data_IF_141613161204
#
_entry.id   IF_141613161204
#
_cell.length_a   1.000
_cell.length_b   1.000
_cell.length_c   1.000
_cell.angle_alpha   90.00
_cell.angle_beta   90.00
_cell.angle_gamma   90.00
#
_symmetry.space_group_name_H-M   'P 1'
#
loop_
_entity.id
_entity.type
_entity.pdbx_description
1 polymer ?
#
# COMPACT_ATOMS: atom_id res chain seq x y z
N UNK A 1 -18.92 -28.03 7.46
CA UNK A 1 -17.72 -27.45 8.16
C UNK A 1 -18.18 -26.27 8.80
N UNK A 2 -18.27 -25.63 10.16
CA UNK A 2 -18.92 -24.03 10.57
C UNK A 2 -17.30 -23.44 9.97
N UNK A 3 -17.07 -22.29 9.21
CA UNK A 3 -16.10 -21.97 8.63
C UNK A 3 -15.78 -20.72 9.54
N UNK A 4 -13.94 -20.81 9.78
CA UNK A 4 -13.62 -19.60 10.76
C UNK A 4 -14.43 -18.12 11.07
N UNK A 5 -15.22 -17.77 9.62
CA UNK A 5 -15.48 -16.81 9.66
C UNK A 5 -16.98 -16.47 9.28
N UNK A 6 -17.53 -17.82 10.03
CA UNK A 6 -19.33 -17.60 9.60
C UNK A 6 -19.53 -16.62 11.03
N UNK A 7 -18.93 -16.90 12.37
CA UNK A 7 -18.72 -16.23 13.55
C UNK A 7 -18.47 -14.72 13.70
N UNK A 8 -17.27 -14.40 12.88
CA UNK A 8 -16.62 -13.28 12.93
C UNK A 8 -17.28 -12.18 12.65
N UNK A 9 -17.24 -11.03 12.95
CA UNK A 9 -17.30 -10.06 12.59
C UNK A 9 -17.00 -9.46 11.34
N UNK A 10 -17.75 -8.43 10.85
CA UNK A 10 -16.98 -7.78 8.89
C UNK A 10 -15.86 -6.96 9.31
N UNK A 11 -16.57 -6.69 10.71
CA UNK A 11 -14.93 -5.40 11.69
C UNK A 11 -13.51 -5.75 11.75
N UNK A 12 -14.25 -7.27 12.83
CA UNK A 12 -12.73 -8.44 12.78
C UNK A 12 -12.13 -8.85 11.49
N UNK A 13 -12.69 -9.55 10.72
CA UNK A 13 -12.52 -9.91 9.33
C UNK A 13 -11.33 -8.96 8.51
N UNK A 14 -12.13 -7.76 8.57
CA UNK A 14 -10.89 -6.79 8.07
C UNK A 14 -9.91 -6.61 8.35
N UNK A 15 -9.74 -6.05 9.85
CA UNK A 15 -8.73 -5.83 10.78
C UNK A 15 -7.86 -7.09 10.84
N UNK A 16 -7.80 -8.71 10.13
CA UNK A 16 -7.17 -9.42 10.35
C UNK A 16 -6.05 -9.47 9.12
N UNK A 17 -7.04 -9.39 7.96
CA UNK A 17 -6.90 -9.23 6.74
C UNK A 17 -7.49 -8.22 5.80
N UNK A 18 -6.82 -6.46 5.72
CA UNK A 18 -7.59 -5.57 4.74
C UNK A 18 -7.82 -6.15 3.34
N UNK A 19 -7.53 -7.04 2.84
CA UNK A 19 -7.81 -7.35 1.15
C UNK A 19 -9.25 -7.66 1.62
N UNK A 20 -9.80 -7.91 2.51
CA UNK A 20 -11.00 -8.97 2.94
C UNK A 20 -11.93 -7.78 2.73
N UNK A 21 -11.85 -6.79 2.94
CA UNK A 21 -12.49 -5.15 2.20
C UNK A 21 -12.86 -5.35 0.90
N UNK A 22 -12.46 -5.42 -0.12
CA UNK A 22 -12.46 -5.59 -1.35
C UNK A 22 -13.61 -6.76 -1.45
N UNK A 23 -13.24 -8.49 -1.04
CA UNK A 23 -13.94 -9.33 -1.13
C UNK A 23 -15.82 -8.71 -0.77
N UNK A 24 -15.50 -8.24 0.45
CA UNK A 24 -17.07 -7.50 1.39
C UNK A 24 -17.43 -6.89 0.84
N UNK A 25 -17.08 -5.50 -0.05
CA UNK A 25 -17.91 -4.73 -0.64
C UNK A 25 -18.19 -5.25 -2.63
N UNK A 26 -17.16 -6.10 -3.05
CA UNK A 26 -18.06 -7.04 -3.95
C UNK A 26 -19.69 -7.69 -3.66
N UNK A 27 -19.75 -8.45 -2.44
CA UNK A 27 -20.91 -8.66 -1.71
C UNK A 27 -21.80 -7.88 -1.62
N UNK A 28 -21.71 -6.36 -1.32
CA UNK A 28 -22.40 -5.30 -0.88
C UNK A 28 -22.31 -5.61 0.45
N UNK A 29 -21.31 -5.81 1.21
CA UNK A 29 -21.85 -6.11 2.94
C UNK A 29 -20.32 -5.32 3.19
N UNK A 30 -21.42 -4.09 3.99
CA UNK A 30 -20.68 -2.79 4.88
C UNK A 30 -20.83 -2.61 5.82
N UNK A 31 -18.89 -3.22 6.08
CA UNK A 31 -17.86 -2.87 6.48
C UNK A 31 -17.88 -2.21 7.70
N UNK A 32 -18.13 -1.08 6.87
CA UNK A 32 -17.66 0.27 7.57
C UNK A 32 -18.78 0.61 8.25
N UNK A 33 -20.12 0.39 8.10
CA UNK A 33 -21.53 1.29 8.96
C UNK A 33 -21.76 -0.32 9.50
N UNK A 34 -21.66 -1.47 9.33
CA UNK A 34 -21.92 -2.68 10.25
C UNK A 34 -21.41 -3.44 10.66
N UNK A 35 -20.00 -3.38 10.62
CA UNK A 35 -18.69 -3.63 11.24
C UNK A 35 -18.87 -4.66 12.27
N UNK A 36 -19.74 -4.47 13.56
CA UNK A 36 -19.85 -5.12 14.37
C UNK A 36 -20.98 -6.23 14.13
N UNK A 37 -21.81 -6.46 13.02
CA UNK A 37 -22.26 -7.42 12.39
C UNK A 37 -21.39 -8.84 12.22
N UNK A 38 -21.79 -9.71 12.47
CA UNK A 38 -21.37 -11.42 12.31
C UNK A 38 -21.12 -11.52 10.26
N UNK A 39 -20.67 -11.90 9.87
CA UNK A 39 -20.81 -12.38 8.64
C UNK A 39 -22.60 -12.77 8.06
N UNK A 40 -22.40 -13.91 8.99
CA UNK A 40 -23.61 -14.67 8.95
C UNK A 40 -24.64 -13.52 8.78
N UNK A 41 -25.20 -12.68 9.91
CA UNK A 41 -26.08 -11.56 9.46
C UNK A 41 -26.32 -10.55 8.66
N UNK A 42 -24.90 -10.36 8.40
CA UNK A 42 -24.96 -9.49 7.22
C UNK A 42 -24.96 -10.26 6.23
N UNK A 43 -24.56 -11.25 5.82
CA UNK A 43 -25.15 -11.93 4.33
C UNK A 43 -26.33 -12.45 4.28
N UNK A 44 -27.25 -12.82 5.79
CA UNK A 44 -28.47 -12.74 5.45
C UNK A 44 -29.20 -11.68 5.30
N UNK A 45 -28.73 -9.92 5.98
CA UNK A 45 -29.76 -9.12 5.06
C UNK A 45 -29.63 -9.10 4.03
N UNK A 46 -28.17 -9.01 3.30
CA UNK A 46 -28.22 -8.87 1.59
C UNK A 46 -28.41 -10.04 1.07
N UNK A 47 -29.13 -11.58 1.11
CA UNK A 47 -29.69 -12.12 0.87
C UNK A 47 -28.77 -13.19 0.15
N UNK A 48 -27.31 -12.98 0.67
CA UNK A 48 -26.42 -13.48 -0.01
C UNK A 48 -25.72 -14.87 0.84
N UNK A 49 -25.56 -16.04 0.20
CA UNK A 49 -24.81 -17.31 0.47
C UNK A 49 -23.76 -17.19 1.13
N UNK A 50 -23.70 -17.15 2.91
CA UNK A 50 -22.58 -17.53 3.45
C UNK A 50 -21.20 -18.10 3.02
N UNK A 51 -21.38 -18.96 2.70
CA UNK A 51 -20.38 -20.17 1.74
C UNK A 51 -19.76 -19.70 0.21
N UNK A 52 -20.36 -18.35 -0.36
CA UNK A 52 -20.12 -17.91 -1.11
C UNK A 52 -19.00 -16.70 -0.64
N UNK A 53 -19.34 -15.87 0.22
CA UNK A 53 -18.24 -15.01 0.50
C UNK A 53 -17.28 -15.69 1.04
N UNK A 54 -17.54 -16.47 1.97
CA UNK A 54 -16.46 -17.29 2.74
C UNK A 54 -15.51 -18.15 1.60
N UNK A 55 -15.72 -18.95 0.48
CA UNK A 55 -14.98 -19.43 -1.03
C UNK A 55 -13.95 -18.00 -1.12
N UNK A 56 -14.97 -16.84 -1.32
CA UNK A 56 -14.05 -15.66 -2.34
C UNK A 56 -13.21 -15.26 -0.90
N UNK A 57 -13.53 -15.58 0.28
CA UNK A 57 -12.23 -14.88 1.55
C UNK A 57 -10.90 -16.01 1.40
N UNK A 58 -11.56 -17.46 1.23
CA UNK A 58 -10.36 -18.44 1.52
C UNK A 58 -9.77 -18.15 0.39
N UNK A 59 -10.04 -17.91 -1.29
CA UNK A 59 -9.20 -17.26 -2.66
C UNK A 59 -8.09 -16.27 -1.72
N UNK A 60 -8.49 -15.80 -1.00
CA UNK A 60 -7.71 -14.82 -0.84
C UNK A 60 -6.20 -15.68 -0.46
N UNK A 61 -5.88 -16.64 0.26
CA UNK A 61 -5.02 -16.97 0.38
C UNK A 61 -4.18 -16.39 1.97
N UNK A 62 -3.16 -17.78 2.12
CA UNK A 62 -2.26 -16.99 3.26
C UNK A 62 -1.38 -15.51 2.92
N UNK A 63 -1.87 -14.80 3.60
CA UNK A 63 -1.03 -12.91 3.50
C UNK A 63 0.55 -13.52 3.28
N UNK A 64 0.96 -13.85 2.31
CA UNK A 64 2.16 -14.13 1.70
C UNK A 64 2.51 -12.47 1.16
N UNK A 65 3.57 -12.28 1.86
CA UNK A 65 4.76 -10.98 1.48
C UNK A 65 5.15 -11.74 0.49
N UNK A 66 4.60 -11.32 -1.29
CA UNK A 66 5.68 -11.80 -2.59
C UNK A 66 7.51 -11.40 -2.34
N UNK A 67 7.71 -13.04 -1.77
CA UNK A 67 8.64 -13.05 -2.41
C UNK A 67 9.84 -13.09 -2.23
N UNK A 68 10.89 -13.62 -3.05
CA UNK A 68 12.38 -13.13 -2.74
C UNK A 68 12.96 -11.86 -2.40
N UNK A 69 13.30 -11.43 -1.25
CA UNK A 69 14.43 -10.38 -0.85
C UNK A 69 15.55 -10.69 -1.54
N UNK A 70 15.63 -9.37 -2.06
CA UNK A 70 17.01 -9.18 -3.60
C UNK A 70 18.10 -9.56 -1.98
N UNK A 71 19.18 -10.18 -2.86
CA UNK A 71 20.11 -10.57 -2.09
C UNK A 71 21.64 -9.21 -2.47
N UNK A 72 22.43 -9.37 -1.50
CA UNK A 72 23.36 -8.57 -1.90
C UNK A 72 24.34 -8.82 -3.53
N UNK A 73 23.80 -10.06 -4.05
CA UNK A 73 24.62 -10.41 -5.71
C UNK A 73 23.47 -9.59 -6.79
N UNK A 74 22.37 -8.99 -6.27
CA UNK A 74 21.55 -8.51 -7.50
C UNK A 74 22.04 -7.43 -8.10
N UNK A 75 22.41 -7.49 -9.84
CA UNK A 75 22.49 -6.54 -10.22
C UNK A 75 22.25 -5.26 -10.30
N UNK A 76 22.41 -4.03 -10.64
CA UNK A 76 21.83 -2.62 -10.12
C UNK A 76 20.15 -2.75 -10.79
N UNK A 77 19.95 -3.27 -12.15
CA UNK A 77 19.36 -2.98 -13.46
C UNK A 77 18.14 -3.63 -12.79
N UNK A 78 18.30 -5.38 -12.43
CA UNK A 78 17.58 -5.94 -11.81
C UNK A 78 16.70 -5.91 -11.05
N UNK A 79 17.61 -5.17 -9.41
CA UNK A 79 17.03 -4.39 -8.05
C UNK A 79 16.22 -3.60 -8.63
N UNK A 80 16.21 -2.60 -9.72
CA UNK A 80 15.88 -1.29 -9.99
C UNK A 80 14.45 -2.09 -10.16
N UNK A 81 14.23 -2.97 -11.55
CA UNK A 81 12.82 -3.58 -11.89
C UNK A 81 12.01 -4.48 -10.82
N UNK A 82 12.89 -4.84 -9.98
CA UNK A 82 12.12 -5.60 -9.02
C UNK A 82 11.97 -4.27 -7.92
N UNK A 83 12.13 -3.36 -7.61
CA UNK A 83 11.49 -2.53 -6.87
C UNK A 83 10.39 -1.40 -7.55
N UNK A 84 10.35 -1.36 -9.10
CA UNK A 84 9.61 -0.35 -9.52
C UNK A 84 8.18 -1.66 -9.75
N UNK A 85 8.39 -3.06 -10.07
CA UNK A 85 7.54 -4.06 -10.74
C UNK A 85 6.80 -4.56 -9.42
N UNK A 86 7.56 -4.44 -7.99
CA UNK A 86 6.74 -4.82 -7.10
C UNK A 86 6.50 -3.37 -5.59
N UNK A 87 7.29 -3.18 -5.59
CA UNK A 87 6.91 -2.10 -4.36
C UNK A 87 6.37 -0.91 -5.07
N UNK A 88 6.84 -0.39 -5.82
CA UNK A 88 6.16 0.96 -6.68
C UNK A 88 4.76 0.72 -7.38
N UNK A 89 4.39 -0.32 -8.09
CA UNK A 89 3.61 -1.22 -8.34
C UNK A 89 2.30 -1.17 -7.21
N UNK A 90 2.99 -1.84 -6.25
CA UNK A 90 1.99 -2.37 -4.96
C UNK A 90 1.76 -0.62 -4.64
N UNK A 91 2.17 0.50 -3.96
CA UNK A 91 2.05 1.79 -3.79
C UNK A 91 1.05 1.85 -4.65
N UNK A 92 1.00 2.06 -5.49
CA UNK A 92 0.41 2.96 -6.49
C UNK A 92 -0.83 2.44 -6.97
N UNK A 93 -1.10 1.12 -6.46
CA UNK A 93 -2.19 0.25 -6.30
C UNK A 93 -2.94 0.70 -5.32
N UNK A 94 -1.85 0.64 -3.81
CA UNK A 94 -3.04 0.77 -3.01
C UNK A 94 -3.71 2.21 -2.27
N UNK A 95 -2.80 3.23 -2.88
CA UNK A 95 -3.07 4.48 -2.61
C UNK A 95 -4.74 5.37 -2.87
N UNK A 96 -5.18 4.84 -3.98
CA UNK A 96 -6.61 4.97 -4.33
C UNK A 96 -7.38 4.25 -3.45
N UNK A 97 -6.95 3.29 -3.20
CA UNK A 97 -7.86 2.14 -2.72
C UNK A 97 -7.59 3.01 -1.12
N UNK A 98 -6.41 3.45 -0.50
CA UNK A 98 -6.89 3.97 0.95
C UNK A 98 -7.51 5.36 1.00
N UNK A 99 -7.45 6.06 -0.30
CA UNK A 99 -8.00 7.64 -0.04
C UNK A 99 -9.45 6.91 -0.17
N UNK A 100 -10.26 6.50 -1.21
CA UNK A 100 -11.34 5.91 -1.01
C UNK A 100 -11.90 5.45 0.45
N UNK A 101 -11.47 4.59 0.78
CA UNK A 101 -12.04 3.90 2.25
C UNK A 101 -11.79 5.25 2.85
N UNK A 102 -10.81 6.12 3.28
CA UNK A 102 -10.67 7.34 4.15
C UNK A 102 -11.76 8.43 3.91
N UNK A 103 -11.76 8.63 2.99
CA UNK A 103 -12.99 9.56 1.95
C UNK A 103 -14.53 9.03 2.72
N UNK A 104 -14.73 7.60 2.30
CA UNK A 104 -15.98 7.23 3.08
C UNK A 104 -15.75 6.73 4.47
N UNK A 105 -14.88 6.61 5.04
CA UNK A 105 -15.00 6.85 6.47
C UNK A 105 -15.52 8.57 7.08
N UNK A 106 -14.75 9.22 6.51
CA UNK A 106 -14.89 10.68 6.86
C UNK A 106 -16.18 11.08 6.54
N UNK A 107 -16.93 10.54 5.01
CA UNK A 107 -18.20 11.09 5.04
C UNK A 107 -19.33 10.73 6.44
N UNK A 108 -18.97 9.30 6.33
CA UNK A 108 -20.09 8.32 7.56
C UNK A 108 -19.78 9.51 8.52
N UNK A 109 -18.57 9.23 9.24
CA UNK A 109 -18.27 9.16 10.13
C UNK A 109 -17.52 10.67 11.12
N UNK A 110 -17.61 11.66 10.30
CA UNK A 110 -16.72 12.70 10.30
C UNK A 110 -17.25 13.79 10.71
N UNK A 111 -18.72 13.87 11.07
CA UNK A 111 -18.84 14.10 12.27
C UNK A 111 -19.34 14.05 13.66
N UNK A 112 -18.68 13.09 14.23
CA UNK A 112 -18.86 12.70 15.10
C UNK A 112 -17.05 12.32 15.15
N UNK A 113 -16.53 12.29 14.55
CA UNK A 113 -14.97 12.00 14.44
C UNK A 113 -14.32 12.66 13.98
N UNK A 114 -13.98 13.96 14.24
CA UNK A 114 -13.60 15.03 13.24
C UNK A 114 -12.03 15.02 12.96
N UNK A 115 -11.56 13.91 13.79
CA UNK A 115 -9.73 13.65 13.42
C UNK A 115 -10.01 12.55 12.36
N UNK A 116 -10.90 11.96 11.93
CA UNK A 116 -10.93 11.48 10.49
C UNK A 116 -10.78 12.10 9.21
N UNK A 117 -10.86 13.59 9.29
CA UNK A 117 -10.93 14.81 8.31
C UNK A 117 -9.42 14.82 8.30
N UNK A 118 -8.71 15.01 9.15
CA UNK A 118 -7.65 15.38 9.41
C UNK A 118 -6.63 14.37 8.88
N UNK A 119 -6.99 13.15 9.66
CA UNK A 119 -6.58 11.89 9.03
C UNK A 119 -6.23 11.71 7.39
N UNK A 120 -7.60 12.07 6.90
CA UNK A 120 -7.80 11.98 5.45
C UNK A 120 -6.89 12.86 4.84
N UNK A 121 -6.82 14.22 5.00
CA UNK A 121 -5.95 15.18 4.65
C UNK A 121 -4.40 15.15 4.56
N UNK A 122 -4.00 14.27 5.90
CA UNK A 122 -2.68 13.82 5.92
C UNK A 122 -2.01 12.78 5.04
N UNK A 123 -3.18 11.78 4.71
CA UNK A 123 -3.07 11.05 3.60
C UNK A 123 -2.55 11.48 2.46
N UNK A 124 -3.60 12.26 2.40
CA UNK A 124 -3.63 12.97 0.44
C UNK A 124 -2.25 13.78 0.46
N UNK A 125 -1.75 14.37 1.65
CA UNK A 125 -0.10 14.73 1.18
C UNK A 125 0.51 13.68 1.50
N UNK A 126 0.62 12.72 1.94
CA UNK A 126 2.21 11.10 2.04
C UNK A 126 1.88 10.64 0.22
N UNK A 127 0.31 10.60 0.21
CA UNK A 127 0.18 10.07 -1.25
C UNK A 127 0.74 10.56 -2.24
N UNK A 128 0.47 12.17 -2.31
CA UNK A 128 1.40 13.08 -3.77
C UNK A 128 2.48 13.05 -3.47
N UNK A 129 2.99 13.12 -1.98
CA UNK A 129 4.57 12.75 -1.97
C UNK A 129 5.10 11.70 -2.62
N UNK A 130 4.48 10.80 -1.60
CA UNK A 130 5.15 9.69 -2.31
C UNK A 130 4.92 9.41 -3.33
N UNK A 131 4.17 9.63 -4.16
CA UNK A 131 3.85 9.67 -5.63
C UNK A 131 4.91 10.41 -6.42
N UNK A 132 5.38 11.00 -6.15
CA UNK A 132 6.80 12.44 -6.46
C UNK A 132 7.74 11.83 -6.22
N UNK A 133 7.91 10.97 -5.21
CA UNK A 133 8.82 10.19 -4.63
C UNK A 133 9.20 8.96 -5.80
N UNK A 134 8.60 8.17 -5.51
CA UNK A 134 8.58 7.18 -6.88
C UNK A 134 8.87 7.38 -7.98
N UNK A 135 8.35 8.32 -8.71
CA UNK A 135 8.84 9.45 -10.06
C UNK A 135 10.08 9.45 -10.03
N UNK A 136 10.12 10.25 -8.91
CA UNK A 136 12.07 11.00 -8.94
C UNK A 136 12.62 9.61 -9.49
N UNK A 137 12.80 8.77 -8.00
CA UNK A 137 13.38 7.25 -8.46
C UNK A 137 13.09 6.83 -9.69
N UNK A 138 12.22 6.54 -10.47
CA UNK A 138 12.10 5.44 -11.50
C UNK A 138 12.69 6.82 -12.86
N UNK A 139 12.69 7.86 -12.64
CA UNK A 139 13.01 8.86 -13.78
C UNK A 139 14.44 9.03 -13.66
N UNK A 140 14.97 9.30 -12.70
CA UNK A 140 16.50 9.94 -12.12
C UNK A 140 17.10 9.53 -12.10
N UNK A 141 16.79 8.44 -10.78
CA UNK A 141 17.86 7.83 -10.10
C UNK A 141 18.23 6.60 -10.07
N UNK A 142 17.18 6.03 -10.65
CA UNK A 142 17.22 4.21 -11.27
C UNK A 142 18.14 4.18 -12.17
N UNK A 143 17.58 4.87 -13.36
CA UNK A 143 18.65 5.27 -14.78
C UNK A 143 20.19 5.80 -14.06
N UNK A 144 20.71 6.61 -13.74
CA UNK A 144 21.42 6.98 -13.17
C UNK A 144 22.46 5.73 -12.42
N UNK A 145 21.65 4.99 -11.74
CA UNK A 145 22.53 4.01 -10.51
C UNK A 145 22.67 2.84 -11.66
N UNK A 146 21.87 2.82 -12.15
CA UNK A 146 22.03 1.87 -13.71
C UNK A 146 23.54 1.97 -14.23
N UNK A 147 22.89 3.13 -14.96
CA UNK A 147 24.58 3.68 -15.83
C UNK A 147 25.80 3.87 -15.22
N UNK A 148 25.62 3.92 -13.82
CA UNK A 148 27.24 4.22 -12.91
C UNK A 148 27.56 2.60 -12.66
N UNK A 149 26.67 1.58 -12.32
CA UNK A 149 27.27 0.25 -12.31
C UNK A 149 27.33 -0.42 -13.65
N UNK A 150 26.84 0.10 -14.62
CA UNK A 150 27.14 -0.52 -16.33
C UNK A 150 29.14 0.38 -16.49
N UNK A 151 29.36 1.80 -16.25
CA UNK A 151 30.13 2.67 -16.78
C UNK A 151 31.42 1.40 -15.45
N UNK A 152 30.69 1.09 -14.57
CA UNK A 152 32.06 0.45 -13.62
C UNK A 152 32.23 -0.76 -14.12
N UNK A 153 31.45 -1.51 -14.50
CA UNK A 153 31.44 -3.04 -15.17
C UNK A 153 32.08 -3.14 -16.85
N UNK A 154 32.14 -2.04 -17.52
CA UNK A 154 32.97 -1.69 -18.83
C UNK A 154 34.54 -0.81 -18.64
N UNK A 155 34.82 -0.41 -17.29
CA UNK A 155 35.86 0.42 -16.90
C UNK A 155 35.72 1.53 -17.45
N UNK A 156 34.67 2.51 -17.70
CA UNK A 156 34.63 3.48 -18.82
C UNK A 156 34.05 4.64 -17.50
N UNK A 157 34.23 6.09 -17.66
CA UNK A 157 34.15 7.08 -16.95
C UNK A 157 32.78 6.89 -16.46
N UNK A 158 32.80 7.64 -14.77
CA UNK A 158 31.26 7.88 -14.73
C UNK A 158 30.76 8.78 -15.50
N UNK A 159 29.38 8.38 -15.93
CA UNK A 159 28.38 9.00 -16.65
C UNK A 159 28.16 10.77 -15.82
N UNK A 160 27.80 11.42 -16.30
CA UNK A 160 27.50 12.75 -16.41
C UNK A 160 26.05 12.64 -14.88
N UNK A 161 26.16 13.50 -14.01
CA UNK A 161 25.12 13.90 -13.47
C UNK A 161 24.94 15.12 -13.18
N UNK A 162 23.60 15.37 -12.71
CA UNK A 162 23.71 16.77 -12.57
C UNK A 162 22.82 17.11 -10.86
N UNK A 163 23.46 15.96 -10.11
CA UNK A 163 23.47 16.09 -8.48
C UNK A 163 24.81 15.90 -7.89
N UNK A 164 25.67 16.04 -8.93
CA UNK A 164 27.06 16.24 -7.85
C UNK A 164 27.64 15.30 -7.27
N UNK A 165 26.57 13.95 -6.64
CA UNK A 165 26.75 13.21 -5.83
C UNK A 165 25.71 12.06 -5.48
N UNK A 166 25.18 10.68 -5.93
CA UNK A 166 24.38 9.68 -5.60
C UNK A 166 23.76 10.26 -4.18
N UNK A 167 24.69 10.57 -3.41
CA UNK A 167 24.40 10.73 -2.02
C UNK A 167 23.16 12.36 -1.52
N UNK A 168 23.26 13.28 -2.91
CA UNK A 168 22.37 14.25 -2.77
C UNK A 168 20.75 14.01 -2.78
N UNK A 169 20.41 13.32 -4.19
CA UNK A 169 19.34 12.79 -4.49
C UNK A 169 18.36 11.47 -3.72
N UNK A 170 19.50 10.82 -2.56
CA UNK A 170 19.36 9.98 -1.66
C UNK A 170 18.43 10.60 0.01
N UNK A 171 19.37 11.85 0.13
CA UNK A 171 19.59 12.54 1.52
C UNK A 171 18.16 13.74 0.97
N UNK A 172 18.04 13.96 0.16
CA UNK A 172 16.32 14.66 -0.43
C UNK A 172 15.40 13.57 -0.21
N UNK A 173 15.39 12.61 -0.89
CA UNK A 173 14.21 11.90 -0.75
C UNK A 173 13.83 11.31 0.88
N UNK A 174 15.33 10.87 1.42
CA UNK A 174 15.42 10.23 3.14
C UNK A 174 14.41 12.17 3.38
N UNK A 175 14.88 12.94 3.60
CA UNK A 175 14.22 14.36 4.38
C UNK A 175 12.90 14.57 3.83
N UNK A 176 12.40 13.94 2.55
CA UNK A 176 10.80 14.03 2.08
C UNK A 176 10.00 13.11 3.58
N UNK A 177 10.65 11.83 3.10
CA UNK A 177 9.67 11.13 3.73
C UNK A 177 10.39 10.97 5.71
N UNK A 178 11.01 11.67 6.01
CA UNK A 178 11.06 12.03 7.59
C UNK A 178 9.98 12.98 8.00
N UNK A 179 9.88 13.77 7.01
CA UNK A 179 9.24 15.57 7.25
C UNK A 179 7.52 14.90 7.26
N UNK A 180 7.39 13.57 6.57
CA UNK A 180 5.82 13.39 6.63
C UNK A 180 5.45 12.43 7.98
N UNK A 181 6.59 11.62 8.61
CA UNK A 181 6.15 11.37 9.99
C UNK A 181 6.12 12.15 11.03
N UNK A 182 5.01 12.69 11.60
CA UNK A 182 4.93 12.99 12.92
C UNK A 182 6.34 12.42 13.76
N UNK A 183 6.50 13.44 14.37
CA UNK A 183 8.22 13.24 15.60
C UNK A 183 7.02 12.50 16.59
N UNK A 184 7.91 11.40 17.10
CA UNK A 184 6.96 10.95 18.53
C UNK A 184 7.12 11.45 19.39
N UNK A 185 7.55 12.59 19.47
CA UNK A 185 7.85 13.73 20.79
C UNK A 185 7.20 15.05 20.54
N UNK A 186 6.03 15.11 20.72
CA UNK A 186 5.44 16.17 21.78
C UNK A 186 4.34 15.83 22.27
#
# INVERSE_FOLDING_TARGET
MTSRFAAATLGSIVADDYRAGAVLDAFALDFCRNGKRTLEEACGAQDVAVDEVVAALDELGPRTLPGETPDAGWAADALSRFIVDRHHAYVRAQLPVISAHLARLSDVHGARHPELLTITQHFRTIADELSMHLMKEEEILFPYICALARAEAEGSGAPPNMFGTVRNPIRMMEACLLYTSPSPRD
#
